data_IF_220821181473
#
_entry.id   IF_220821181473
#
_cell.length_a   1.000
_cell.length_b   1.000
_cell.length_c   1.000
_cell.angle_alpha   90.00
_cell.angle_beta   90.00
_cell.angle_gamma   90.00
#
_symmetry.space_group_name_H-M   'P 1'
#
loop_
_entity.id
_entity.type
_entity.pdbx_description
1 polymer ?
#
# COMPACT_ATOMS: atom_id res chain seq x y z
N UNK A 1 23.74 26.69 -44.79
CA UNK A 1 22.66 26.57 -44.50
C UNK A 1 22.48 25.39 -43.50
N UNK A 2 22.76 26.06 -42.40
CA UNK A 2 23.08 25.53 -41.57
C UNK A 2 21.65 25.00 -40.07
N UNK A 3 21.26 24.04 -40.21
CA UNK A 3 20.19 23.66 -39.39
C UNK A 3 20.14 23.95 -37.52
N UNK A 4 19.39 24.29 -37.02
CA UNK A 4 19.55 24.62 -35.52
C UNK A 4 19.75 23.15 -34.84
N UNK A 5 21.34 23.08 -33.87
CA UNK A 5 21.35 21.48 -33.32
C UNK A 5 19.69 20.95 -32.43
N UNK A 6 19.29 20.21 -32.93
CA UNK A 6 18.16 19.31 -32.41
C UNK A 6 18.51 19.17 -31.20
N UNK A 7 18.00 19.73 -29.66
CA UNK A 7 18.54 19.54 -28.47
C UNK A 7 17.69 18.08 -28.56
N UNK A 8 18.82 16.92 -28.56
CA UNK A 8 17.97 15.89 -28.22
C UNK A 8 16.85 16.31 -26.72
N UNK A 9 15.82 15.44 -26.72
CA UNK A 9 14.65 15.30 -25.72
C UNK A 9 15.94 15.04 -24.56
N UNK A 10 16.10 15.71 -23.69
CA UNK A 10 17.12 15.38 -22.46
C UNK A 10 16.09 13.65 -22.22
N UNK A 11 16.50 12.80 -21.63
CA UNK A 11 15.87 11.37 -21.44
C UNK A 11 15.97 11.23 -20.32
N UNK A 12 14.00 11.47 -19.99
CA UNK A 12 14.09 12.23 -18.69
C UNK A 12 13.86 11.11 -18.24
N UNK A 13 15.22 10.73 -17.56
CA UNK A 13 15.22 9.44 -16.56
C UNK A 13 14.77 9.31 -15.80
N UNK A 14 13.88 7.80 -16.26
CA UNK A 14 12.61 7.47 -15.79
C UNK A 14 12.73 6.94 -14.54
N UNK A 15 12.47 7.93 -13.68
CA UNK A 15 12.47 7.58 -12.48
C UNK A 15 11.94 6.25 -11.50
N UNK A 16 12.47 5.30 -11.42
CA UNK A 16 11.88 4.26 -11.14
C UNK A 16 11.54 3.99 -9.48
N UNK A 17 10.12 4.08 -9.26
CA UNK A 17 9.78 4.41 -7.75
C UNK A 17 9.29 2.63 -7.58
N UNK A 18 10.06 1.79 -6.49
CA UNK A 18 9.56 0.93 -6.28
C UNK A 18 8.54 1.07 -4.96
N UNK A 19 6.94 1.20 -4.71
CA UNK A 19 6.28 1.05 -3.91
C UNK A 19 6.31 -0.32 -2.64
N UNK A 20 7.09 -1.34 -3.22
CA UNK A 20 7.09 -2.39 -2.62
C UNK A 20 8.41 -3.43 -2.34
N UNK A 21 8.93 -3.60 -1.62
CA UNK A 21 8.16 -3.53 -0.26
C UNK A 21 7.67 -2.41 0.75
N UNK A 22 6.78 -2.83 1.85
CA UNK A 22 6.49 -1.09 2.29
C UNK A 22 7.23 -1.47 3.39
N UNK A 23 8.09 -0.53 4.33
CA UNK A 23 8.49 0.02 5.48
C UNK A 23 7.19 -0.48 6.41
N UNK A 24 8.14 -0.71 7.64
CA UNK A 24 7.78 -1.21 8.93
C UNK A 24 6.55 -0.16 9.28
N UNK A 25 6.88 1.49 9.05
CA UNK A 25 5.91 2.00 9.76
C UNK A 25 4.97 2.18 8.63
N UNK A 26 4.71 2.57 7.04
CA UNK A 26 4.08 2.44 6.21
C UNK A 26 3.00 0.77 6.71
N UNK A 27 3.92 -0.18 6.98
CA UNK A 27 2.92 -1.43 7.25
C UNK A 27 1.70 -1.11 8.54
N UNK A 28 2.47 -0.60 9.39
CA UNK A 28 1.52 -0.13 10.72
C UNK A 28 0.64 0.85 10.04
N UNK A 29 1.04 1.49 9.56
CA UNK A 29 -0.12 2.47 9.00
C UNK A 29 -1.24 1.89 8.37
N UNK A 30 -0.92 1.04 7.55
CA UNK A 30 -1.82 0.74 6.77
C UNK A 30 -2.77 -0.45 7.60
N UNK A 31 -2.26 -0.97 8.72
CA UNK A 31 -2.87 -1.54 9.83
C UNK A 31 -3.72 -0.85 10.25
N UNK A 32 -3.36 0.24 11.14
CA UNK A 32 -4.62 0.90 11.70
C UNK A 32 -5.43 1.33 10.76
N UNK A 33 -5.32 1.87 9.72
CA UNK A 33 -6.54 2.61 8.76
C UNK A 33 -7.13 1.21 8.44
N UNK A 34 -6.66 -0.33 8.06
CA UNK A 34 -7.64 -1.12 7.81
C UNK A 34 -8.50 -1.21 9.33
N UNK A 35 -7.88 -1.08 10.59
CA UNK A 35 -8.59 -1.16 11.66
C UNK A 35 -10.28 -0.52 11.98
N UNK A 36 -9.34 0.91 11.48
CA UNK A 36 -10.35 2.07 11.02
C UNK A 36 -12.01 1.70 10.85
N UNK A 37 -11.02 0.93 8.94
CA UNK A 37 -12.30 0.32 8.01
C UNK A 37 -13.46 -0.68 8.73
N UNK A 38 -12.78 -1.60 9.26
CA UNK A 38 -13.55 -2.38 9.56
C UNK A 38 -13.75 -2.38 10.94
N UNK A 39 -13.90 -1.43 12.14
CA UNK A 39 -13.94 -0.88 13.04
C UNK A 39 -15.79 -0.06 12.87
N UNK A 40 -15.51 0.59 11.90
CA UNK A 40 -16.39 1.98 11.90
C UNK A 40 -17.16 1.52 10.35
N UNK A 41 -18.70 2.08 10.43
CA UNK A 41 -19.46 1.73 9.11
C UNK A 41 -18.44 3.19 8.11
N UNK A 42 -18.55 2.56 7.08
CA UNK A 42 -17.84 3.47 5.58
C UNK A 42 -18.98 3.58 4.41
N UNK A 43 -18.52 4.38 3.38
CA UNK A 43 -19.40 4.35 2.51
C UNK A 43 -18.95 3.43 1.72
N UNK A 44 -17.98 2.39 1.84
CA UNK A 44 -18.07 1.65 1.09
C UNK A 44 -18.32 -0.36 2.10
N UNK A 45 -18.76 -0.10 3.20
CA UNK A 45 -19.04 -1.13 3.99
C UNK A 45 -20.73 -0.98 4.67
N UNK A 46 -21.09 0.38 4.08
CA UNK A 46 -22.43 0.61 4.26
C UNK A 46 -23.43 -0.68 4.65
N UNK A 47 -23.45 -1.66 4.02
CA UNK A 47 -24.32 -2.93 3.91
C UNK A 47 -23.60 -4.35 4.71
N UNK A 48 -22.51 -4.39 5.63
CA UNK A 48 -21.80 -5.13 6.31
C UNK A 48 -21.88 -4.60 7.74
N UNK A 49 -21.88 -5.69 8.29
CA UNK A 49 -21.57 -5.06 9.88
C UNK A 49 -20.21 -5.06 10.35
N UNK A 50 -20.42 -4.00 11.19
CA UNK A 50 -18.78 -3.60 11.75
C UNK A 50 -18.01 -4.81 13.19
N UNK A 51 -16.83 -4.79 12.74
CA UNK A 51 -16.11 -5.66 14.00
C UNK A 51 -16.43 -4.56 14.99
N UNK A 52 -15.65 -5.13 16.18
CA UNK A 52 -15.40 -4.23 17.75
C UNK A 52 -13.75 -3.71 17.09
N UNK A 53 -13.50 -3.01 18.01
CA UNK A 53 -12.12 -2.83 18.15
C UNK A 53 -10.67 -3.87 17.93
N UNK A 54 -11.28 -4.50 19.09
CA UNK A 54 -10.37 -5.69 18.91
C UNK A 54 -10.57 -6.87 18.16
N UNK A 55 -11.59 -7.47 18.04
CA UNK A 55 -11.73 -8.18 16.55
C UNK A 55 -11.49 -7.39 15.17
N UNK A 56 -11.56 -6.17 15.09
CA UNK A 56 -10.93 -5.59 13.70
C UNK A 56 -9.30 -5.80 13.77
N UNK A 57 -9.00 -5.42 14.81
CA UNK A 57 -6.95 -5.48 15.06
C UNK A 57 -6.73 -6.82 15.10
N UNK A 58 -7.58 -7.79 15.78
CA UNK A 58 -6.87 -9.21 15.49
C UNK A 58 -7.68 -9.97 13.90
N UNK A 59 -8.24 -9.46 12.82
CA UNK A 59 -8.48 -9.79 11.72
C UNK A 59 -7.15 -9.32 10.67
N UNK A 60 -7.33 -7.65 10.97
CA UNK A 60 -6.52 -7.08 10.17
C UNK A 60 -4.79 -7.33 10.23
N UNK A 61 -4.44 -7.91 11.52
CA UNK A 61 -2.86 -8.55 11.92
C UNK A 61 -2.54 -10.24 10.89
N UNK A 62 -4.21 -10.76 11.02
CA UNK A 62 -4.34 -11.92 10.04
C UNK A 62 -3.56 -11.69 8.82
N UNK A 63 -4.92 -10.82 8.56
CA UNK A 63 -4.75 -10.35 6.54
C UNK A 63 -3.42 -9.98 6.53
N UNK A 64 -2.81 -8.66 7.21
CA UNK A 64 -1.32 -8.57 6.87
C UNK A 64 -0.38 -9.22 6.73
N UNK A 65 -0.62 -10.74 7.46
CA UNK A 65 0.42 -11.56 7.81
C UNK A 65 0.32 -12.64 6.29
N UNK A 66 -1.26 -13.00 5.47
CA UNK A 66 -1.36 -14.24 4.62
C UNK A 66 -0.61 -13.05 3.79
N UNK A 67 -0.73 -11.32 3.43
CA UNK A 67 -0.64 -10.55 2.58
C UNK A 67 0.98 -10.75 2.02
N UNK A 68 2.06 -10.62 3.39
CA UNK A 68 3.02 -10.93 3.17
C UNK A 68 3.62 -11.69 2.30
N UNK A 69 4.48 -11.83 1.53
CA UNK A 69 5.23 -13.04 0.80
C UNK A 69 5.65 -13.65 2.13
N UNK A 70 5.49 -15.49 1.77
CA UNK A 70 6.63 -16.59 2.39
C UNK A 70 8.03 -15.66 2.91
N UNK A 71 8.70 -16.20 3.88
CA UNK A 71 10.21 -16.00 3.70
C UNK A 71 10.62 -17.41 2.91
N UNK A 72 11.32 -16.75 1.96
CA UNK A 72 12.06 -17.80 1.00
C UNK A 72 13.34 -18.28 2.10
N UNK A 73 12.84 -19.93 2.16
CA UNK A 73 13.51 -20.60 2.96
C UNK A 73 15.11 -20.38 2.27
N UNK A 74 16.00 -20.68 3.24
CA UNK A 74 17.66 -20.91 2.57
C UNK A 74 17.81 -21.73 1.99
#
# INVERSE_FOLDING_TARGET
MEAPPHLDPVASAATTFSIWPPSQCNRNVVVNRLVKTLSAPSVLSKRYNTFSSDEAFAITRQMETRLSPPPLLP
#
